data_IF_685591532710
#
_entry.id   IF_685591532710
#
_cell.length_a   1.000
_cell.length_b   1.000
_cell.length_c   1.000
_cell.angle_alpha   90.00
_cell.angle_beta   90.00
_cell.angle_gamma   90.00
#
_symmetry.space_group_name_H-M   'P 1'
#
loop_
_entity.id
_entity.type
_entity.pdbx_description
1 polymer ?
#
# COMPACT_ATOMS: atom_id res chain seq x y z
N UNK A 1 -24.17 4.96 29.30
CA UNK A 1 -23.34 4.03 29.40
C UNK A 1 -22.64 3.48 28.10
N UNK A 2 -21.36 3.58 27.92
CA UNK A 2 -20.73 2.46 27.10
C UNK A 2 -20.69 1.55 27.54
N UNK A 3 -20.83 0.21 26.66
CA UNK A 3 -21.42 -1.34 27.13
C UNK A 3 -19.24 -1.72 27.68
N UNK A 4 -19.20 -2.31 28.69
CA UNK A 4 -17.95 -3.34 29.04
C UNK A 4 -17.73 -3.55 27.72
N UNK A 5 -16.57 -3.74 27.62
CA UNK A 5 -16.03 -4.69 26.16
C UNK A 5 -15.83 -6.29 26.83
N UNK A 6 -15.57 -6.30 28.13
CA UNK A 6 -15.98 -7.70 28.87
C UNK A 6 -16.83 -8.11 28.54
N UNK A 7 -17.99 -7.92 28.26
CA UNK A 7 -19.39 -8.59 28.16
C UNK A 7 -20.02 -8.75 26.81
N UNK A 8 -19.21 -8.30 25.60
CA UNK A 8 -19.22 -8.36 24.42
C UNK A 8 -18.17 -9.35 23.60
N UNK A 9 -19.11 -9.74 22.52
CA UNK A 9 -18.36 -10.90 21.79
C UNK A 9 -17.53 -10.17 20.47
N UNK A 10 -16.70 -10.28 19.66
CA UNK A 10 -15.98 -9.80 18.88
C UNK A 10 -17.08 -9.41 17.70
N UNK A 11 -18.04 -9.88 17.14
CA UNK A 11 -18.81 -9.00 16.68
C UNK A 11 -19.82 -8.13 16.73
N UNK A 12 -20.25 -7.89 18.31
CA UNK A 12 -20.97 -7.12 18.82
C UNK A 12 -19.36 -5.81 19.08
N UNK A 13 -18.55 -6.22 19.32
CA UNK A 13 -17.22 -5.10 19.86
C UNK A 13 -16.77 -4.59 18.16
N UNK A 14 -17.01 -4.98 16.61
CA UNK A 14 -16.49 -4.66 15.78
C UNK A 14 -18.15 -3.75 15.01
N UNK A 15 -19.18 -4.54 15.37
CA UNK A 15 -20.41 -3.39 15.20
C UNK A 15 -20.34 -2.08 15.67
N UNK A 16 -20.22 -2.09 17.27
CA UNK A 16 -20.04 -1.29 17.81
C UNK A 16 -18.89 0.18 17.27
N UNK A 17 -17.94 -0.58 16.87
CA UNK A 17 -17.16 0.64 16.98
C UNK A 17 -17.54 1.25 14.82
N UNK A 18 -17.62 0.06 14.07
CA UNK A 18 -18.30 0.95 12.95
C UNK A 18 -19.64 1.72 13.27
N UNK A 19 -20.62 1.38 14.22
CA UNK A 19 -21.32 2.96 14.83
C UNK A 19 -21.24 3.57 15.26
N UNK A 20 -20.13 3.64 16.26
CA UNK A 20 -19.45 4.94 16.30
C UNK A 20 -18.85 5.88 15.33
N UNK A 21 -18.27 4.92 14.82
CA UNK A 21 -17.11 5.89 14.10
C UNK A 21 -17.97 6.41 13.00
N UNK A 22 -19.13 5.50 12.27
CA UNK A 22 -20.11 5.98 11.42
C UNK A 22 -20.71 7.02 11.41
N UNK A 23 -21.15 7.37 13.26
CA UNK A 23 -21.60 8.59 13.29
C UNK A 23 -20.80 9.79 13.48
N UNK A 24 -19.50 9.51 14.21
CA UNK A 24 -18.68 10.79 14.30
C UNK A 24 -18.21 11.40 12.57
N UNK A 25 -18.60 10.42 11.45
CA UNK A 25 -18.06 10.67 9.84
C UNK A 25 -19.25 11.57 9.73
N UNK A 26 -20.27 11.51 9.80
CA UNK A 26 -21.49 12.06 9.68
C UNK A 26 -21.67 13.27 10.54
N UNK A 27 -21.30 13.28 11.52
CA UNK A 27 -21.47 14.31 12.42
C UNK A 27 -20.38 15.57 11.50
N UNK A 28 -19.46 15.01 11.14
CA UNK A 28 -18.03 15.11 10.86
C UNK A 28 -18.63 16.18 9.02
N UNK A 29 -19.85 15.61 8.37
CA UNK A 29 -20.23 15.90 7.44
C UNK A 29 -21.25 16.96 7.41
N UNK A 30 -22.15 16.69 8.62
CA UNK A 30 -22.96 17.76 9.15
C UNK A 30 -22.34 19.18 9.44
N UNK A 31 -21.23 19.11 10.28
CA UNK A 31 -20.47 20.46 10.64
C UNK A 31 -19.51 21.21 9.95
N UNK A 32 -19.02 20.44 8.32
CA UNK A 32 -18.37 20.78 7.16
C UNK A 32 -19.01 20.29 6.16
N UNK A 33 -20.32 20.82 5.80
CA UNK A 33 -21.09 20.58 4.39
C UNK A 33 -19.77 20.03 3.70
N UNK A 34 -18.69 20.98 3.03
CA UNK A 34 -17.65 20.67 1.89
C UNK A 34 -17.68 19.12 1.51
N UNK A 35 -17.60 17.72 2.69
CA UNK A 35 -17.21 16.67 3.46
C UNK A 35 -18.83 15.74 2.20
N UNK A 36 -19.57 16.76 2.09
CA UNK A 36 -20.53 15.94 1.01
C UNK A 36 -20.43 15.98 -0.35
N UNK A 37 -19.69 16.96 -0.90
CA UNK A 37 -19.29 16.65 -2.43
C UNK A 37 -18.01 16.03 -2.91
N UNK A 38 -18.15 14.80 -2.25
CA UNK A 38 -17.16 13.70 -2.34
C UNK A 38 -16.28 13.62 -3.82
N UNK A 39 -17.49 13.20 -4.71
CA UNK A 39 -16.89 13.42 -6.30
C UNK A 39 -15.87 14.60 -6.45
N UNK A 40 -16.29 16.43 -6.22
CA UNK A 40 -15.47 17.06 -6.55
C UNK A 40 -13.85 17.01 -6.19
N UNK A 41 -14.28 16.30 -4.46
CA UNK A 41 -13.16 16.44 -3.39
C UNK A 41 -12.44 15.42 -3.82
N UNK A 42 -12.55 13.96 -4.42
CA UNK A 42 -11.82 13.34 -4.86
C UNK A 42 -11.36 13.44 -6.06
N UNK A 43 -11.92 14.24 -7.35
CA UNK A 43 -11.23 14.74 -8.46
C UNK A 43 -10.39 16.17 -7.88
N UNK A 44 -10.69 16.99 -7.13
CA UNK A 44 -9.65 17.89 -6.50
C UNK A 44 -8.53 17.11 -5.56
N UNK A 45 -8.57 16.21 -5.38
CA UNK A 45 -7.57 15.78 -4.62
C UNK A 45 -6.51 15.02 -5.62
N UNK A 46 -6.91 14.87 -7.12
CA UNK A 46 -5.78 14.29 -7.58
C UNK A 46 -5.48 15.21 -8.96
N UNK A 47 -6.82 16.16 -8.98
CA UNK A 47 -5.75 17.35 -9.73
C UNK A 47 -4.53 18.11 -8.81
N UNK A 48 -5.09 18.11 -7.39
CA UNK A 48 -3.99 18.47 -6.67
C UNK A 48 -2.60 17.88 -6.70
N UNK A 49 -2.85 16.47 -6.80
CA UNK A 49 -1.94 15.48 -6.70
C UNK A 49 -0.90 15.44 -8.04
N UNK A 50 -1.77 15.21 -9.13
CA UNK A 50 -1.60 15.12 -10.45
C UNK A 50 -0.45 16.64 -10.87
N UNK A 51 -0.92 17.65 -10.28
CA UNK A 51 -0.33 19.27 -10.53
C UNK A 51 1.09 19.19 -9.34
N UNK A 52 0.96 18.58 -8.72
CA UNK A 52 2.47 18.63 -7.75
C UNK A 52 3.78 18.02 -8.36
N UNK A 53 3.00 16.60 -8.98
CA UNK A 53 4.25 15.76 -9.56
C UNK A 53 4.52 16.25 -10.84
N UNK A 54 3.48 16.87 -11.67
CA UNK A 54 3.95 17.68 -13.30
C UNK A 54 5.09 19.19 -12.34
N UNK A 55 4.74 19.75 -11.70
CA UNK A 55 5.23 20.95 -11.43
C UNK A 55 6.63 20.52 -10.64
N UNK A 56 6.75 20.05 -9.63
CA UNK A 56 7.94 19.18 -9.01
C UNK A 56 8.85 18.28 -10.48
N UNK A 57 8.26 18.02 -11.36
CA UNK A 57 8.82 17.44 -12.43
C UNK A 57 9.78 18.49 -13.36
N UNK A 58 8.61 19.49 -13.48
CA UNK A 58 9.18 20.42 -14.47
C UNK A 58 9.96 21.77 -13.64
N UNK A 59 10.31 22.04 -12.14
CA UNK A 59 11.35 22.60 -11.54
C UNK A 59 13.17 21.59 -11.58
N UNK A 60 12.89 20.69 -11.62
CA UNK A 60 13.94 19.53 -11.23
C UNK A 60 14.73 19.53 -12.71
N UNK A 61 13.93 19.46 -13.94
CA UNK A 61 14.17 19.55 -15.22
C UNK A 61 14.65 20.68 -16.07
N UNK A 62 14.07 21.84 -15.65
CA UNK A 62 14.22 23.05 -15.72
C UNK A 62 15.46 23.44 -14.38
N UNK A 63 16.23 22.63 -13.38
CA UNK A 63 17.22 22.64 -13.10
C UNK A 63 16.92 23.73 -11.46
N UNK A 64 15.85 24.16 -11.22
CA UNK A 64 15.41 25.06 -9.94
C UNK A 64 15.14 23.90 -8.55
N UNK A 65 14.83 22.92 -8.79
CA UNK A 65 14.99 21.65 -7.76
C UNK A 65 15.60 20.61 -7.61
N UNK A 66 16.39 20.25 -6.63
CA UNK A 66 17.43 18.60 -6.53
C UNK A 66 16.04 17.66 -6.72
N UNK A 67 17.27 16.09 -7.43
CA UNK A 67 16.74 15.43 -7.78
C UNK A 67 16.37 14.71 -6.39
N UNK A 68 16.76 14.73 -5.70
CA UNK A 68 15.98 14.18 -4.38
C UNK A 68 14.53 14.90 -3.49
N UNK A 69 14.80 16.11 -4.05
CA UNK A 69 13.48 17.02 -3.46
C UNK A 69 12.44 16.72 -4.51
N UNK A 70 12.57 16.43 -6.12
CA UNK A 70 11.83 15.98 -6.33
C UNK A 70 11.32 14.73 -6.61
N UNK A 71 12.32 13.96 -6.25
CA UNK A 71 11.82 12.18 -6.04
C UNK A 71 11.44 11.91 -4.72
N UNK A 72 11.22 12.65 -3.42
CA UNK A 72 10.69 12.89 -2.28
C UNK A 72 9.22 13.34 -2.22
N UNK A 73 9.12 14.75 -2.87
CA UNK A 73 7.56 15.17 -3.19
C UNK A 73 6.64 14.79 -4.10
N UNK A 74 7.35 13.91 -5.45
CA UNK A 74 6.46 12.98 -6.36
C UNK A 74 6.27 11.62 -5.72
N UNK A 75 6.94 11.12 -4.35
CA UNK A 75 6.48 9.74 -3.78
C UNK A 75 5.40 10.41 -2.72
N UNK A 76 5.60 11.53 -2.14
CA UNK A 76 4.22 12.12 -1.12
C UNK A 76 2.91 12.05 -2.16
N UNK A 77 3.27 13.11 -3.28
CA UNK A 77 2.17 13.16 -4.21
C UNK A 77 1.38 12.09 -4.72
N UNK A 78 2.29 10.97 -5.03
CA UNK A 78 1.92 9.45 -5.27
C UNK A 78 1.12 8.52 -4.30
N UNK A 79 1.65 9.06 -2.99
CA UNK A 79 0.64 8.29 -1.87
C UNK A 79 -0.61 8.83 -1.94
N UNK A 80 -1.11 10.00 -2.00
CA UNK A 80 -2.61 10.76 -2.17
C UNK A 80 -3.09 10.01 -3.33
N UNK A 81 -2.57 10.00 -4.41
CA UNK A 81 -3.39 9.06 -5.51
C UNK A 81 -3.65 7.79 -5.35
N UNK A 82 -2.87 6.86 -4.48
CA UNK A 82 -2.86 5.90 -3.46
C UNK A 82 -4.21 5.52 -2.71
N UNK A 83 -4.20 6.56 -1.84
CA UNK A 83 -5.56 6.32 -1.24
C UNK A 83 -6.91 6.73 -1.87
N UNK A 84 -6.84 7.54 -3.25
CA UNK A 84 -7.88 7.78 -3.80
C UNK A 84 -8.09 6.11 -4.91
N UNK A 85 -7.02 5.88 -4.91
CA UNK A 85 -7.30 4.29 -5.66
C UNK A 85 -7.93 3.20 -4.75
N UNK A 86 -7.56 3.65 -3.52
CA UNK A 86 -8.06 2.20 -2.89
C UNK A 86 -9.45 2.86 -2.14
N UNK A 87 -9.82 4.02 -2.75
CA UNK A 87 -11.32 4.51 -2.21
C UNK A 87 -12.22 4.37 -3.88
N UNK A 88 -11.40 4.46 -4.57
CA UNK A 88 -12.33 4.10 -6.38
C UNK A 88 -12.41 2.82 -6.22
N UNK A 89 -11.24 1.32 -6.09
CA UNK A 89 -11.95 0.54 -5.98
C UNK A 89 -12.78 -0.06 -5.22
N UNK A 90 -13.40 0.65 -4.40
CA UNK A 90 -14.91 0.66 -3.34
C UNK A 90 -15.55 1.49 -4.25
N UNK A 91 -15.39 1.65 -5.76
CA UNK A 91 -16.30 2.95 -6.08
C UNK A 91 -17.43 4.10 -5.25
N UNK A 92 -15.81 4.62 -4.38
CA UNK A 92 -16.75 5.59 -3.79
C UNK A 92 -16.86 7.28 -4.69
N UNK A 93 -16.08 7.41 -5.48
CA UNK A 93 -16.17 8.42 -6.44
C UNK A 93 -16.93 8.09 -7.72
N UNK A 94 -18.04 9.23 -8.25
CA UNK A 94 -18.72 9.49 -9.82
C UNK A 94 -19.17 7.72 -9.71
N UNK A 95 -19.71 6.96 -8.52
CA UNK A 95 -20.16 5.38 -8.88
C UNK A 95 -21.24 5.13 -9.73
N UNK A 96 -22.11 6.62 -9.89
CA UNK A 96 -22.93 6.32 -11.29
C UNK A 96 -22.85 6.89 -12.43
N UNK A 97 -21.57 7.35 -13.16
CA UNK A 97 -21.03 8.06 -13.99
C UNK A 97 -20.15 7.10 -14.16
N UNK A 98 -19.43 6.44 -15.20
CA UNK A 98 -18.61 5.54 -15.50
C UNK A 98 -17.00 5.72 -16.19
N UNK A 99 -17.67 7.05 -16.83
CA UNK A 99 -16.93 7.75 -17.55
C UNK A 99 -15.60 8.46 -16.72
N UNK A 100 -15.93 9.16 -15.92
CA UNK A 100 -15.21 10.26 -15.08
C UNK A 100 -14.56 8.93 -13.77
N UNK A 101 -15.52 8.01 -13.35
CA UNK A 101 -14.79 7.12 -12.33
C UNK A 101 -13.42 6.33 -13.23
N UNK A 102 -13.68 5.68 -14.23
CA UNK A 102 -12.59 5.20 -15.03
C UNK A 102 -11.41 5.89 -15.53
N UNK A 103 -11.68 7.16 -15.89
CA UNK A 103 -10.67 8.05 -15.83
C UNK A 103 -9.85 8.51 -14.97
N UNK A 104 -10.07 8.45 -13.21
CA UNK A 104 -9.89 8.84 -12.43
C UNK A 104 -8.98 7.47 -12.05
N UNK A 105 -9.38 6.14 -12.59
CA UNK A 105 -8.65 5.06 -12.67
C UNK A 105 -6.93 5.18 -13.93
N UNK A 106 -7.56 5.30 -14.49
CA UNK A 106 -6.54 5.41 -15.53
C UNK A 106 -5.38 6.48 -14.75
N UNK A 107 -5.62 7.82 -14.53
CA UNK A 107 -4.55 8.59 -14.09
C UNK A 107 -3.86 8.42 -13.00
N UNK A 108 -5.30 7.85 -12.24
CA UNK A 108 -4.14 6.85 -10.74
C UNK A 108 -3.01 6.20 -10.91
N UNK A 109 -3.67 5.00 -12.11
CA UNK A 109 -2.40 4.46 -12.82
C UNK A 109 -1.26 4.47 -13.20
N UNK A 110 -1.77 6.21 -14.50
CA UNK A 110 -0.73 6.46 -15.13
C UNK A 110 0.12 7.01 -13.42
N UNK A 111 -0.11 8.18 -13.03
CA UNK A 111 0.55 8.53 -11.40
C UNK A 111 1.66 7.35 -10.62
N UNK A 112 1.21 6.44 -11.05
CA UNK A 112 1.75 4.69 -10.33
C UNK A 112 1.79 4.10 -10.80
N UNK A 113 2.91 3.73 -11.93
CA UNK A 113 3.03 2.75 -12.90
C UNK A 113 3.67 1.69 -12.12
N UNK A 114 4.30 1.70 -11.06
CA UNK A 114 4.82 0.41 -10.49
C UNK A 114 3.81 -0.61 -10.34
N UNK A 115 2.51 -0.12 -9.91
CA UNK A 115 1.56 -1.01 -9.38
C UNK A 115 0.96 -2.06 -10.48
N UNK A 116 0.25 -3.10 -10.05
CA UNK A 116 -1.00 -3.69 -10.79
C UNK A 116 -1.71 -2.98 -11.21
N UNK A 117 -2.33 -3.44 -12.44
CA UNK A 117 -3.95 -2.58 -13.05
C UNK A 117 -4.64 -2.38 -12.18
N UNK A 118 -5.58 -1.42 -11.77
CA UNK A 118 -5.97 -1.34 -10.61
C UNK A 118 -7.63 -1.60 -11.14
N UNK A 119 -8.18 -1.99 -12.22
CA UNK A 119 -9.50 -2.67 -12.50
C UNK A 119 -9.11 -4.20 -11.96
N UNK A 120 -7.97 -4.96 -12.49
CA UNK A 120 -7.85 -5.70 -11.44
C UNK A 120 -7.30 -6.10 -10.19
N UNK A 121 -6.82 -5.33 -9.67
CA UNK A 121 -6.30 -4.91 -8.25
C UNK A 121 -7.83 -4.84 -7.27
N UNK A 122 -8.73 -4.16 -7.79
CA UNK A 122 -10.44 -4.06 -7.38
C UNK A 122 -10.77 -5.41 -6.77
N UNK A 123 -10.69 -6.78 -8.01
CA UNK A 123 -11.42 -7.88 -7.60
C UNK A 123 -10.95 -8.38 -6.38
N UNK A 124 -9.52 -7.91 -6.33
CA UNK A 124 -8.35 -8.68 -4.87
C UNK A 124 -8.82 -7.74 -3.64
N UNK A 125 -8.73 -6.65 -4.06
CA UNK A 125 -9.17 -5.72 -2.51
C UNK A 125 -10.30 -6.06 -2.36
N UNK A 126 -11.09 -6.40 -3.21
CA UNK A 126 -12.98 -6.78 -2.45
C UNK A 126 -12.92 -8.14 -2.22
N UNK A 127 -11.93 -9.30 -2.26
CA UNK A 127 -12.23 -10.07 -1.69
C UNK A 127 -11.32 -10.35 -0.86
N UNK A 128 -10.08 -9.45 -0.83
CA UNK A 128 -9.15 -9.21 0.57
C UNK A 128 -10.25 -8.82 1.82
N UNK A 129 -10.95 -7.97 1.67
CA UNK A 129 -12.21 -7.60 2.75
C UNK A 129 -12.85 -8.76 3.34
N UNK A 130 -13.04 -9.85 1.92
CA UNK A 130 -14.14 -11.32 2.78
C UNK A 130 -13.10 -12.17 3.31
N UNK A 131 -11.74 -11.88 3.11
CA UNK A 131 -10.60 -13.22 3.29
C UNK A 131 -9.65 -13.04 4.36
N UNK A 132 -9.58 -11.76 4.55
CA UNK A 132 -8.61 -11.05 5.46
C UNK A 132 -8.05 -12.06 6.17
N UNK A 133 -6.74 -11.92 6.01
CA UNK A 133 -5.57 -12.38 7.25
C UNK A 133 -5.87 -14.36 6.84
N UNK A 134 -6.14 -14.88 5.47
CA UNK A 134 -5.96 -16.38 5.39
C UNK A 134 -5.27 -16.37 4.09
N UNK A 135 -4.92 -17.77 3.82
CA UNK A 135 -4.10 -17.68 2.25
C UNK A 135 -5.27 -17.68 1.15
N UNK A 136 -6.44 -17.25 1.23
CA UNK A 136 -7.06 -16.83 0.02
C UNK A 136 -7.21 -14.87 -0.55
N UNK A 137 -5.91 -14.51 0.82
CA UNK A 137 -6.33 -13.36 0.64
C UNK A 137 -4.56 -12.73 0.27
N UNK A 138 -4.97 -12.86 -1.74
CA UNK A 138 -4.19 -12.65 -2.26
C UNK A 138 -3.18 -11.54 -2.22
N UNK A 139 -4.10 -9.96 -2.01
CA UNK A 139 -3.92 -8.57 -1.99
C UNK A 139 -2.79 -8.72 -1.10
N UNK A 140 -3.06 -9.09 -0.06
CA UNK A 140 -1.77 -8.82 1.15
C UNK A 140 -0.89 -10.26 1.32
N UNK A 141 -0.96 -11.15 0.65
CA UNK A 141 -0.38 -12.59 0.08
C UNK A 141 0.90 -11.84 -0.76
N UNK A 142 0.33 -11.27 -1.68
CA UNK A 142 1.11 -10.77 -2.79
C UNK A 142 2.19 -9.46 -2.10
N UNK A 143 1.74 -9.06 -1.33
CA UNK A 143 2.70 -7.87 -0.27
C UNK A 143 3.43 -8.44 1.11
N UNK A 144 3.44 -9.83 0.84
CA UNK A 144 4.54 -10.61 1.60
C UNK A 144 3.46 -10.61 3.10
N UNK A 145 2.35 -9.93 3.07
CA UNK A 145 2.02 -10.61 4.76
C UNK A 145 1.73 -12.22 4.76
N UNK A 146 2.51 -12.47 6.29
CA UNK A 146 2.65 -13.96 6.59
C UNK A 146 3.67 -14.78 6.46
N UNK A 147 4.57 -13.93 5.36
CA UNK A 147 5.83 -14.23 4.92
C UNK A 147 7.16 -14.04 6.49
N UNK A 148 8.16 -14.84 6.84
CA UNK A 148 8.56 -14.60 8.36
C UNK A 148 9.79 -13.56 7.70
N UNK A 149 10.28 -12.65 8.08
CA UNK A 149 11.29 -11.71 8.10
C UNK A 149 12.59 -12.29 8.15
N UNK A 150 13.41 -11.91 6.55
CA UNK A 150 14.48 -12.29 6.44
C UNK A 150 14.73 -11.73 5.52
N UNK A 151 16.09 -11.79 4.44
CA UNK A 151 16.46 -11.29 3.65
C UNK A 151 15.50 -11.67 2.03
N UNK A 152 14.98 -12.30 2.11
CA UNK A 152 13.76 -12.52 1.26
C UNK A 152 13.03 -11.94 1.61
N UNK A 153 12.17 -11.57 2.30
CA UNK A 153 10.89 -10.71 2.83
C UNK A 153 11.25 -9.48 2.46
N UNK A 154 12.49 -9.08 2.99
CA UNK A 154 13.10 -7.38 2.43
C UNK A 154 13.17 -7.08 1.01
N UNK A 155 13.53 -8.32 0.22
CA UNK A 155 13.85 -7.84 -0.78
C UNK A 155 12.23 -7.95 -1.83
N UNK A 156 11.10 -9.07 -1.45
CA UNK A 156 10.29 -9.02 -1.97
C UNK A 156 9.05 -7.35 -1.36
N UNK A 157 9.47 -7.02 -0.33
CA UNK A 157 8.79 -5.79 -0.06
C UNK A 157 9.31 -4.24 -0.65
N UNK A 158 10.49 -4.28 -1.04
CA UNK A 158 10.86 -3.42 -2.10
C UNK A 158 10.61 -3.29 -3.41
N UNK A 159 10.31 -4.50 -3.74
CA UNK A 159 9.74 -5.01 -5.06
C UNK A 159 9.36 -6.03 -5.46
N UNK A 160 8.13 -5.46 -5.99
CA UNK A 160 7.55 -6.42 -6.92
C UNK A 160 7.94 -7.66 -7.47
N UNK A 161 8.55 -7.75 -8.66
CA UNK A 161 9.03 -8.14 -9.47
C UNK A 161 9.93 -9.48 -8.76
N UNK A 162 10.73 -8.73 -7.85
CA UNK A 162 11.52 -9.60 -7.03
C UNK A 162 10.68 -10.46 -5.86
N UNK A 163 9.12 -9.89 -5.66
CA UNK A 163 8.34 -10.77 -4.79
C UNK A 163 7.71 -11.96 -5.94
N UNK A 164 7.84 -11.57 -7.44
CA UNK A 164 6.99 -12.33 -8.28
C UNK A 164 8.35 -13.40 -8.32
N UNK A 165 9.55 -12.99 -8.67
CA UNK A 165 10.56 -14.20 -8.73
C UNK A 165 11.39 -14.61 -7.98
N UNK A 166 10.90 -14.57 -6.49
CA UNK A 166 11.26 -15.16 -5.33
C UNK A 166 10.35 -16.59 -5.44
N UNK A 167 9.16 -15.78 -5.39
CA UNK A 167 7.46 -16.76 -5.41
C UNK A 167 7.93 -17.74 -6.55
N UNK A 168 8.54 -18.19 -7.87
CA UNK A 168 8.73 -18.82 -8.95
C UNK A 168 9.82 -19.34 -8.29
N UNK A 169 11.03 -19.11 -8.00
CA UNK A 169 11.71 -19.54 -7.32
C UNK A 169 11.43 -20.94 -6.41
N UNK A 170 10.57 -20.56 -5.53
CA UNK A 170 9.91 -21.68 -4.66
C UNK A 170 9.10 -22.57 -4.99
N UNK A 171 8.39 -21.96 -6.49
CA UNK A 171 7.56 -22.98 -6.85
C UNK A 171 8.05 -24.33 -7.31
N UNK A 172 7.22 -25.27 -6.89
CA UNK A 172 7.65 -26.91 -6.83
C UNK A 172 7.61 -27.50 -8.41
N UNK A 173 6.42 -26.95 -8.69
CA UNK A 173 5.86 -27.48 -10.46
C UNK A 173 6.00 -26.62 -11.41
N UNK A 174 6.09 -27.14 -12.52
CA UNK A 174 6.50 -26.09 -13.84
C UNK A 174 5.23 -25.46 -14.24
N UNK A 175 4.15 -26.07 -14.08
CA UNK A 175 2.72 -25.78 -14.06
C UNK A 175 2.76 -24.23 -13.07
N UNK A 176 2.82 -24.20 -11.64
CA UNK A 176 2.58 -23.02 -10.79
C UNK A 176 3.98 -22.50 -11.06
N UNK A 177 5.09 -22.27 -11.89
CA UNK A 177 5.95 -21.58 -12.37
C UNK A 177 5.01 -20.76 -13.58
N UNK A 178 4.83 -21.46 -14.26
CA UNK A 178 3.87 -20.89 -15.63
C UNK A 178 3.03 -19.76 -15.08
N UNK A 179 2.35 -20.51 -14.15
CA UNK A 179 1.18 -19.33 -13.72
C UNK A 179 1.60 -18.56 -13.36
N UNK A 180 2.56 -18.51 -12.17
CA UNK A 180 3.43 -17.49 -11.72
C UNK A 180 3.99 -16.28 -12.64
N UNK A 181 4.61 -16.51 -13.97
CA UNK A 181 4.72 -15.93 -14.78
C UNK A 181 3.51 -15.43 -15.42
N UNK A 182 2.92 -15.88 -15.56
CA UNK A 182 1.95 -15.23 -17.09
C UNK A 182 1.16 -14.12 -16.04
N UNK A 183 0.75 -14.84 -14.71
CA UNK A 183 -0.05 -13.49 -14.03
C UNK A 183 0.60 -12.61 -13.93
N UNK A 184 1.88 -12.98 -12.90
CA UNK A 184 2.72 -11.29 -13.33
C UNK A 184 2.87 -10.33 -14.52
N UNK A 185 3.01 -10.89 -15.96
CA UNK A 185 3.11 -10.18 -17.05
C UNK A 185 1.79 -9.59 -17.10
N UNK A 186 0.75 -10.29 -17.18
CA UNK A 186 -0.83 -9.51 -17.12
C UNK A 186 -1.27 -8.84 -16.16
N UNK A 187 -0.84 -9.07 -14.80
CA UNK A 187 -1.55 -7.77 -13.87
C UNK A 187 -0.66 -7.09 -13.97
N UNK A 188 0.71 -6.80 -14.11
CA UNK A 188 1.46 -5.37 -14.20
C UNK A 188 1.73 -4.72 -15.48
N UNK A 189 0.97 -5.54 -16.54
CA UNK A 189 1.30 -5.07 -18.06
C UNK A 189 0.10 -3.70 -18.47
N UNK A 190 1.07 -2.52 -18.86
CA UNK A 190 2.15 -2.69 -19.97
C UNK A 190 2.91 -1.76 -18.41
N UNK A 191 1.99 -0.56 -17.33
CA UNK A 191 3.05 0.07 -17.05
C UNK A 191 3.55 -0.42 -15.94
N UNK A 192 3.70 -1.55 -15.35
CA UNK A 192 4.31 -2.13 -14.51
C UNK A 192 5.50 -2.73 -14.88
N UNK A 193 5.39 -3.37 -15.48
CA UNK A 193 6.22 -3.75 -17.00
C UNK A 193 7.44 -2.62 -16.94
N UNK A 194 6.85 -1.76 -17.37
CA UNK A 194 7.59 -0.39 -18.37
C UNK A 194 8.48 0.48 -16.96
N UNK A 195 7.73 0.49 -16.20
CA UNK A 195 8.23 1.09 -14.72
C UNK A 195 9.34 0.26 -14.11
N UNK A 196 9.20 -1.18 -14.05
CA UNK A 196 10.12 -1.99 -13.45
C UNK A 196 11.42 -2.95 -14.08
N UNK A 197 11.26 -2.77 -15.75
CA UNK A 197 12.39 -2.66 -16.42
C UNK A 197 13.16 -1.06 -16.61
N UNK A 198 12.33 0.04 -16.49
CA UNK A 198 13.01 1.20 -16.29
C UNK A 198 14.08 1.41 -15.20
N UNK A 199 13.78 0.67 -13.63
CA UNK A 199 14.03 0.67 -12.82
C UNK A 199 15.46 -0.30 -12.51
N UNK A 200 15.40 -1.78 -13.07
CA UNK A 200 16.28 -3.07 -13.61
C UNK A 200 17.04 -1.85 -14.52
N UNK A 201 16.99 -1.14 -15.48
CA UNK A 201 18.00 -0.94 -16.45
C UNK A 201 18.60 0.58 -15.68
N UNK A 202 18.27 1.42 -15.19
CA UNK A 202 19.19 1.85 -14.60
C UNK A 202 19.71 1.79 -13.22
N UNK A 203 19.60 0.92 -12.82
CA UNK A 203 20.39 -0.18 -11.83
C UNK A 203 21.43 -0.52 -12.33
N UNK A 204 21.30 -1.33 -13.31
CA UNK A 204 22.15 -1.94 -14.12
C UNK A 204 22.83 -1.55 -14.53
N UNK A 205 22.19 -0.33 -15.85
CA UNK A 205 23.58 0.69 -16.00
C UNK A 205 24.56 1.38 -15.25
N UNK A 206 24.20 2.06 -14.18
CA UNK A 206 24.82 2.86 -13.24
C UNK A 206 25.99 1.61 -12.38
N UNK A 207 25.16 -0.15 -11.99
CA UNK A 207 26.00 -0.87 -11.49
C UNK A 207 27.41 -0.87 -12.11
N UNK A 208 27.30 -1.50 -13.27
CA UNK A 208 28.18 -1.47 -14.31
C UNK A 208 29.29 -0.54 -14.90
N UNK A 209 28.52 0.75 -14.68
CA UNK A 209 29.75 1.92 -15.08
C UNK A 209 30.48 1.80 -13.91
N UNK A 210 29.79 1.99 -12.30
CA UNK A 210 30.39 2.43 -11.33
C UNK A 210 31.48 1.22 -11.14
N UNK A 211 31.30 0.00 -11.25
CA UNK A 211 32.20 -0.85 -11.11
C UNK A 211 33.30 -1.15 -11.67
N UNK A 212 33.06 -0.86 -13.15
CA UNK A 212 34.18 -0.96 -14.72
C UNK A 212 35.18 -0.03 -13.85
N UNK A 213 34.70 1.48 -13.89
CA UNK A 213 35.30 2.26 -13.25
C UNK A 213 36.28 1.93 -12.10
N UNK A 214 35.82 1.28 -11.22
CA UNK A 214 36.41 0.97 -9.74
C UNK A 214 37.67 -0.38 -9.81
N UNK A 215 37.07 -1.09 -10.97
CA UNK A 215 38.19 -1.82 -11.60
C UNK A 215 39.39 -1.17 -12.36
N UNK A 216 39.36 0.32 -12.68
CA UNK A 216 40.28 0.83 -13.82
C UNK A 216 40.44 0.49 -14.63
N UNK A 217 38.70 -0.27 -15.20
CA UNK A 217 38.52 -0.30 -16.63
C UNK A 217 37.14 0.05 -17.10
N UNK A 218 37.10 1.79 -17.13
CA UNK A 218 35.88 2.38 -17.17
C UNK A 218 35.58 1.81 -18.85
N UNK A 219 33.72 1.74 -18.88
CA UNK A 219 33.11 1.23 -20.09
C UNK A 219 33.13 2.60 -21.08
N UNK A 220 33.41 2.35 -22.56
CA UNK A 220 32.97 3.44 -23.08
C UNK A 220 31.85 3.34 -23.39
N UNK A 221 30.96 3.95 -23.33
CA UNK A 221 29.57 3.62 -23.67
C UNK A 221 29.28 5.02 -24.73
N UNK A 222 28.42 4.25 -25.40
CA UNK A 222 28.57 4.85 -27.14
C UNK A 222 27.20 6.19 -27.09
N UNK A 223 27.53 7.10 -27.51
CA UNK A 223 27.00 8.85 -27.36
C UNK A 223 25.28 8.29 -27.59
N UNK A 224 24.69 7.03 -28.24
CA UNK A 224 23.31 6.70 -27.81
C UNK A 224 22.79 5.88 -26.24
N UNK A 225 23.70 5.65 -26.16
CA UNK A 225 23.69 4.49 -24.94
C UNK A 225 23.50 6.28 -23.88
N UNK A 226 24.45 6.88 -23.64
CA UNK A 226 24.22 8.13 -22.66
C UNK A 226 23.20 8.61 -23.22
N UNK A 227 22.82 9.23 -24.54
CA UNK A 227 21.19 10.31 -24.36
C UNK A 227 20.35 9.32 -23.60
N UNK A 228 20.16 7.63 -24.29
CA UNK A 228 19.11 7.35 -23.47
C UNK A 228 19.35 6.89 -22.17
N UNK A 229 20.14 7.15 -21.70
CA UNK A 229 20.17 6.79 -19.65
C UNK A 229 19.90 8.47 -19.62
N UNK A 230 20.65 9.66 -20.14
CA UNK A 230 19.41 10.88 -19.57
C UNK A 230 18.22 10.94 -19.21
N UNK A 231 17.30 10.34 -20.89
CA UNK A 231 15.73 10.30 -20.29
C UNK A 231 15.80 8.75 -19.27
N UNK A 232 16.37 8.03 -19.50
CA UNK A 232 16.06 7.18 -17.95
C UNK A 232 16.48 8.15 -16.84
N UNK A 233 17.38 8.05 -16.87
CA UNK A 233 17.49 9.24 -15.53
C UNK A 233 16.87 10.19 -15.04
N UNK A 234 15.91 11.11 -15.98
CA UNK A 234 14.84 11.32 -15.79
C UNK A 234 14.15 10.75 -14.98
N UNK A 235 13.61 10.02 -16.35
CA UNK A 235 12.25 9.18 -15.72
C UNK A 235 12.35 8.66 -14.17
N UNK A 236 13.46 8.00 -14.15
CA UNK A 236 13.82 7.85 -12.15
C UNK A 236 13.53 8.50 -11.29
N UNK A 237 14.12 9.86 -11.32
CA UNK A 237 13.89 11.58 -10.71
C UNK A 237 12.73 11.09 -10.46
N UNK A 238 11.86 11.41 -11.90
CA UNK A 238 10.35 11.70 -11.65
C UNK A 238 9.38 11.12 -11.14
N UNK A 239 9.39 9.78 -11.62
CA UNK A 239 8.59 8.57 -11.62
C UNK A 239 8.57 7.55 -11.53
N UNK A 240 9.78 6.74 -11.41
CA UNK A 240 10.23 5.33 -11.14
C UNK A 240 10.38 5.44 -9.84
N UNK A 241 11.29 6.03 -9.58
CA UNK A 241 12.39 6.43 -7.87
C UNK A 241 11.20 6.55 -7.07
N UNK A 242 9.98 7.63 -7.18
CA UNK A 242 9.10 7.88 -6.24
C UNK A 242 8.20 6.49 -6.29
N UNK A 243 7.97 6.13 -7.47
CA UNK A 243 6.98 4.95 -7.23
C UNK A 243 7.53 3.47 -6.77
N UNK A 244 9.02 3.28 -6.84
CA UNK A 244 9.83 2.80 -5.59
C UNK A 244 9.70 2.58 -4.37
N UNK A 245 10.03 4.31 -4.43
CA UNK A 245 10.25 4.40 -2.46
C UNK A 245 8.92 4.42 -1.86
N UNK A 246 7.57 4.85 -2.53
CA UNK A 246 6.21 5.06 -2.15
C UNK A 246 5.48 3.04 -2.06
N UNK A 247 6.17 2.87 -2.89
CA UNK A 247 5.55 1.20 -3.11
C UNK A 247 6.68 0.17 -1.65
N UNK A 248 7.28 0.69 -2.10
CA UNK A 248 8.36 0.08 -0.43
C UNK A 248 7.64 0.51 0.54
N UNK A 249 7.22 1.67 1.23
CA UNK A 249 6.71 2.59 2.20
C UNK A 249 5.12 1.53 2.29
N UNK A 250 4.59 1.39 1.44
CA UNK A 250 3.30 0.99 1.90
C UNK A 250 3.35 -0.38 2.11
N UNK A 251 3.96 -1.16 1.18
CA UNK A 251 4.08 -2.40 1.80
C UNK A 251 5.23 -3.10 2.80
N UNK A 252 5.67 -2.26 3.10
CA UNK A 252 5.97 -2.15 4.73
C UNK A 252 5.17 -1.82 5.37
N UNK A 253 3.98 -0.81 5.34
CA UNK A 253 3.37 -0.66 6.58
C UNK A 253 2.21 -1.64 6.57
N UNK A 254 1.56 -1.78 5.16
CA UNK A 254 0.07 -2.90 5.02
C UNK A 254 0.64 -4.24 5.17
N UNK A 255 1.70 -4.66 4.87
CA UNK A 255 2.05 -6.52 5.27
C UNK A 255 2.31 -6.65 6.80
N UNK A 256 2.24 -5.10 7.25
CA UNK A 256 2.87 -5.24 9.20
C UNK A 256 1.83 -5.18 9.47
N UNK A 257 0.68 -3.94 9.07
CA UNK A 257 -0.38 -4.19 9.96
C UNK A 257 -1.87 -5.61 9.98
N UNK A 258 -1.83 -6.06 8.61
CA UNK A 258 -2.49 -6.84 8.53
C UNK A 258 -2.32 -8.31 9.31
N UNK A 259 -3.08 -8.80 9.97
CA UNK A 259 -2.72 -9.95 10.51
C UNK A 259 -2.93 -11.47 9.73
N UNK A 260 -2.26 -12.46 10.13
CA UNK A 260 -2.50 -13.82 8.66
C UNK A 260 -2.30 -15.22 10.33
N UNK A 261 -2.80 -16.08 9.54
CA UNK A 261 -3.27 -17.72 9.11
C UNK A 261 -4.28 -18.12 10.52
N UNK A 262 -3.88 -17.15 11.40
CA UNK A 262 -4.46 -17.62 12.88
C UNK A 262 -5.66 -16.48 13.58
N UNK A 263 -6.32 -15.98 12.18
CA UNK A 263 -7.54 -14.77 12.08
C UNK A 263 -9.07 -15.58 12.05
N UNK A 264 -9.78 -15.31 13.21
CA UNK A 264 -11.35 -16.27 13.02
C UNK A 264 -11.55 -15.64 11.45
N UNK A 265 -12.02 -16.39 10.57
CA UNK A 265 -12.91 -16.43 9.79
C UNK A 265 -13.96 -15.37 10.10
N UNK A 266 -14.31 -14.01 9.13
CA UNK A 266 -15.01 -12.83 9.64
C UNK A 266 -14.75 -11.73 10.52
N UNK A 267 -13.14 -12.25 11.84
CA UNK A 267 -13.66 -11.33 12.66
C UNK A 267 -12.56 -10.22 12.42
N UNK A 268 -13.40 -9.20 11.98
CA UNK A 268 -12.78 -7.96 11.68
C UNK A 268 -11.98 -7.14 12.84
N UNK A 269 -11.89 -7.39 14.29
CA UNK A 269 -11.18 -7.14 15.18
C UNK A 269 -9.76 -7.61 14.75
N UNK A 270 -10.08 -8.76 14.09
CA UNK A 270 -8.27 -9.85 14.65
C UNK A 270 -7.44 -9.62 13.06
N UNK A 271 -8.33 -8.96 12.13
CA UNK A 271 -7.82 -8.80 10.70
C UNK A 271 -6.14 -7.32 10.42
N UNK A 272 -6.80 -6.61 11.37
CA UNK A 272 -5.60 -5.33 11.32
C UNK A 272 -5.47 -5.17 12.84
N UNK A 273 -3.85 -4.35 12.65
CA UNK A 273 -3.47 -3.39 14.04
C UNK A 273 -3.94 -1.85 13.48
N UNK A 274 -3.84 -1.09 14.11
CA UNK A 274 -3.25 0.04 13.99
C UNK A 274 -1.48 0.21 14.53
N UNK A 275 -0.94 0.99 13.17
CA UNK A 275 0.32 1.19 13.23
C UNK A 275 0.71 1.98 13.16
N UNK A 276 0.67 3.10 14.55
CA UNK A 276 0.91 4.38 14.69
C UNK A 276 2.24 4.85 15.37
N UNK A 277 3.41 4.70 15.63
CA UNK A 277 4.68 5.33 16.26
C UNK A 277 5.32 5.88 15.67
N UNK A 278 5.61 7.34 16.33
CA UNK A 278 6.32 9.13 15.66
C UNK A 278 7.47 8.30 14.87
N UNK A 279 8.23 6.75 14.77
CA UNK A 279 9.13 6.79 14.15
C UNK A 279 8.73 5.87 12.74
N UNK A 280 7.43 5.27 12.59
CA UNK A 280 6.90 5.28 11.17
C UNK A 280 6.84 6.48 10.02
N UNK A 281 6.91 7.78 11.12
CA UNK A 281 6.70 8.84 10.03
C UNK A 281 7.15 8.51 8.76
N UNK A 282 8.41 8.78 8.31
CA UNK A 282 9.15 8.61 7.35
C UNK A 282 8.61 7.57 6.25
N UNK A 283 7.82 6.18 6.81
CA UNK A 283 7.40 5.69 5.57
C UNK A 283 6.31 6.14 5.76
N UNK A 284 4.73 6.71 6.82
CA UNK A 284 3.59 7.09 6.35
C UNK A 284 3.76 8.33 5.72
N UNK A 285 4.74 9.47 5.96
CA UNK A 285 4.79 10.50 4.73
C UNK A 285 4.48 9.74 3.14
N UNK A 286 4.69 8.54 3.12
CA UNK A 286 4.82 7.88 1.86
C UNK A 286 4.21 7.21 1.31
N UNK A 287 2.81 6.77 2.31
CA UNK A 287 1.75 5.95 1.96
C UNK A 287 0.37 6.71 2.78
N UNK A 288 0.85 8.13 3.13
CA UNK A 288 -0.20 8.92 3.62
C UNK A 288 -1.14 8.28 4.93
N UNK A 289 0.11 8.18 5.65
CA UNK A 289 -0.68 7.83 6.76
C UNK A 289 -1.79 6.00 7.08
N UNK A 290 -1.22 5.90 5.96
CA UNK A 290 -2.10 4.47 5.92
C UNK A 290 -1.99 3.51 7.22
N UNK A 291 -0.69 3.86 7.56
CA UNK A 291 -0.71 2.55 8.83
C UNK A 291 -1.27 3.44 10.04
N UNK A 292 -1.62 3.96 10.02
CA UNK A 292 -2.74 4.61 11.56
C UNK A 292 -4.49 4.68 11.09
N UNK A 293 -4.79 5.19 9.80
CA UNK A 293 -6.42 5.23 9.02
C UNK A 293 -6.50 4.15 8.38
N UNK A 294 -5.98 2.87 7.79
CA UNK A 294 -6.23 1.65 7.51
C UNK A 294 -7.18 0.95 8.18
N UNK A 295 -6.81 0.77 9.17
CA UNK A 295 -8.09 -0.44 10.46
C UNK A 295 -8.92 0.06 10.42
N UNK A 296 -9.40 1.84 10.23
CA UNK A 296 -10.75 2.10 10.07
C UNK A 296 -11.68 1.93 9.19
N UNK A 297 -11.19 1.69 7.61
CA UNK A 297 -11.58 1.35 6.52
C UNK A 297 -12.09 -0.20 6.77
N UNK A 298 -11.42 -1.24 6.95
CA UNK A 298 -11.90 -2.46 7.53
C UNK A 298 -13.12 -2.66 7.91
N UNK A 299 -13.86 -1.65 9.02
CA UNK A 299 -14.46 -1.29 9.85
C UNK A 299 -15.63 -0.61 9.31
N UNK A 300 -15.15 0.81 8.59
CA UNK A 300 -16.14 1.27 7.62
C UNK A 300 -15.63 1.71 6.47
N UNK A 301 -15.77 0.90 5.44
CA UNK A 301 -15.48 0.67 4.04
C UNK A 301 -15.83 1.40 3.13
N UNK A 302 -17.15 2.17 3.61
CA UNK A 302 -17.75 3.42 2.63
C UNK A 302 -17.21 4.76 3.39
N UNK A 303 -15.80 4.78 3.98
CA UNK A 303 -15.78 6.25 3.89
C UNK A 303 -14.24 6.37 3.23
N UNK A 304 -14.64 8.11 2.49
CA UNK A 304 -13.10 8.12 2.04
C UNK A 304 -11.88 8.62 2.74
N UNK A 305 -10.61 8.51 2.63
CA UNK A 305 -9.23 8.56 3.13
C UNK A 305 -9.06 9.64 3.93
N UNK A 306 -9.80 10.81 3.41
CA UNK A 306 -9.92 12.40 3.89
C UNK A 306 -10.64 12.70 5.13
N UNK A 307 -11.77 11.76 4.97
CA UNK A 307 -12.68 11.17 5.98
C UNK A 307 -12.05 10.42 7.32
N UNK A 308 -11.87 9.52 6.67
CA UNK A 308 -11.01 8.60 7.92
C UNK A 308 -9.83 9.29 8.44
N UNK A 309 -8.85 10.06 7.39
CA UNK A 309 -8.01 10.95 8.30
C UNK A 309 -8.70 11.89 9.10
N UNK A 310 -9.08 12.21 9.50
CA UNK A 310 -10.66 13.56 9.99
C UNK A 310 -10.87 12.77 11.30
N UNK A 311 -11.26 11.49 10.80
CA UNK A 311 -11.74 10.78 12.02
C UNK A 311 -10.85 9.48 12.75
N UNK A 312 -9.49 9.45 12.67
CA UNK A 312 -8.82 9.07 13.06
C UNK A 312 -8.30 9.06 14.46
N UNK A 313 -8.53 9.92 15.62
CA UNK A 313 -8.34 10.56 17.28
C UNK A 313 -9.19 9.98 17.33
N UNK A 314 -10.74 10.14 16.83
CA UNK A 314 -12.12 9.43 17.51
C UNK A 314 -12.01 8.02 17.32
N UNK A 315 -11.55 7.26 16.26
CA UNK A 315 -11.63 6.09 15.64
C UNK A 315 -10.47 5.33 16.64
N UNK A 316 -9.26 5.77 16.95
CA UNK A 316 -8.51 5.03 17.58
C UNK A 316 -8.94 5.06 19.16
N UNK A 317 -9.63 5.65 19.74
CA UNK A 317 -10.01 5.31 21.30
C UNK A 317 -11.51 4.55 21.08
N UNK A 318 -12.19 4.46 20.09
CA UNK A 318 -13.45 3.48 20.06
C UNK A 318 -12.56 1.87 19.60
N UNK A 319 -11.64 2.24 18.82
CA UNK A 319 -10.82 0.83 18.73
C UNK A 319 -9.86 -0.04 19.54
N UNK A 320 -9.72 0.96 20.47
CA UNK A 320 -8.51 0.68 21.67
C UNK A 320 -9.52 0.19 22.61
N UNK A 321 -10.60 0.70 23.12
CA UNK A 321 -11.66 0.31 23.81
C UNK A 321 -12.29 -1.13 23.89
N UNK A 322 -12.57 -1.39 22.73
CA UNK A 322 -13.17 -2.61 22.13
C UNK A 322 -12.14 -3.58 21.32
N UNK A 323 -10.81 -3.18 21.81
CA UNK A 323 -9.73 -4.32 22.00
C UNK A 323 -9.26 -4.33 20.68
N UNK A 324 -9.14 -3.72 19.60
CA UNK A 324 -8.19 -3.23 18.30
C UNK A 324 -6.89 -3.28 19.01
N UNK A 325 -5.88 -4.11 18.50
CA UNK A 325 -4.36 -3.91 18.51
C UNK A 325 -3.85 -2.52 17.99
N UNK A 326 -2.64 -1.61 18.66
CA UNK A 326 -1.71 -1.00 18.47
C UNK A 326 -0.79 -0.91 18.39
N UNK A 327 0.30 -1.37 18.03
CA UNK A 327 1.56 -1.46 17.65
C UNK A 327 2.29 -2.59 18.27
N UNK A 328 1.49 -3.29 17.67
CA UNK A 328 1.55 -5.11 17.97
C UNK A 328 3.13 -5.45 17.29
N UNK A 329 4.15 -4.82 17.40
CA UNK A 329 5.22 -5.31 17.19
C UNK A 329 6.35 -6.65 17.18
N UNK A 330 5.09 -6.94 17.76
CA UNK A 330 5.73 -8.83 18.02
C UNK A 330 5.03 -9.99 16.69
N UNK A 331 4.19 -8.90 16.09
CA UNK A 331 4.42 -9.85 14.54
C UNK A 331 5.19 -9.82 13.53
N UNK A 332 6.59 -9.44 13.76
CA UNK A 332 7.62 -9.20 12.77
C UNK A 332 8.52 -10.49 13.33
N UNK A 333 8.32 -11.13 14.54
CA UNK A 333 8.84 -12.22 14.75
C UNK A 333 8.34 -13.64 14.67
N UNK A 334 6.64 -13.77 14.67
CA UNK A 334 5.16 -14.26 14.21
C UNK A 334 4.78 -14.36 13.11
N UNK A 335 5.23 -14.12 11.56
CA UNK A 335 5.01 -14.00 10.47
C UNK A 335 3.46 -13.30 10.48
N UNK A 336 3.45 -12.68 11.48
CA UNK A 336 1.99 -11.60 11.14
C UNK A 336 0.71 -12.34 12.16
N UNK A 337 1.16 -13.64 12.51
CA UNK A 337 0.21 -14.01 13.45
C UNK A 337 -0.58 -13.10 14.91
N UNK A 338 -1.63 -13.52 14.59
CA UNK A 338 -2.60 -12.46 16.02
C UNK A 338 -2.38 -13.32 17.52
N UNK A 339 -2.09 -14.58 17.45
CA UNK A 339 -2.14 -15.19 18.86
C UNK A 339 -0.57 -15.09 19.49
N UNK A 340 -0.79 -14.27 20.61
CA UNK A 340 1.07 -14.03 20.81
C UNK A 340 1.69 -15.65 21.38
N UNK A 341 3.01 -15.93 21.11
CA UNK A 341 3.65 -16.71 21.61
C UNK A 341 3.03 -17.74 22.81
N UNK A 342 3.27 -16.92 23.96
CA UNK A 342 2.56 -17.42 25.37
C UNK A 342 1.50 -17.85 25.22
N UNK A 343 0.17 -17.51 24.81
CA UNK A 343 -1.10 -17.69 24.55
C UNK A 343 -0.87 -19.69 24.03
N UNK A 344 -0.55 -19.04 22.68
CA UNK A 344 -0.20 -20.36 21.84
C UNK A 344 0.23 -21.97 22.58
N UNK A 345 1.22 -21.29 23.86
CA UNK A 345 1.77 -22.62 24.60
C UNK A 345 0.67 -22.97 25.47
N UNK A 346 0.08 -21.90 26.41
CA UNK A 346 -0.88 -22.43 26.96
C UNK A 346 -2.21 -22.70 26.80
N UNK A 347 -2.63 -22.43 25.40
CA UNK A 347 -3.68 -23.22 24.65
C UNK A 347 -3.44 -24.50 24.16
N UNK A 348 -1.94 -25.10 24.02
CA UNK A 348 -1.56 -26.14 23.63
C UNK A 348 -0.88 -27.24 24.77
N UNK A 349 -0.88 -26.68 25.87
CA UNK A 349 -0.55 -27.74 27.09
C UNK A 349 -2.00 -28.04 27.77
N UNK A 350 -3.30 -27.05 27.67
CA UNK A 350 -4.52 -27.43 28.13
C UNK A 350 -5.33 -28.47 26.85
N UNK A 351 -5.02 -28.06 25.87
CA UNK A 351 -5.38 -29.07 25.18
C UNK A 351 -4.83 -30.68 24.83
N UNK A 352 -3.50 -30.88 25.44
CA UNK A 352 -2.44 -32.01 25.74
C UNK A 352 -3.01 -32.45 27.23
#
# INVERSE_FOLDING_TARGET
MSPSPASLNDQQRAAYIREQVMAHGNALRQRYPILQHQDALGAGILAFALLGMIGSAALYIGGHLPWWACLLLNAFFASLTHELEHDLIHSMYFRKQPLPHNLMLALVWLARPSTINPWVRRHLHLNHHKVSGSEADMEERAITNGEPWGIARLLMVGDNMMSSFIRWLRAKTPEHRRLILTRTLKVYAPLGLLNWATWYLFLGFHLLDWASAALGAPIAWSATTLSVMQVVNVAVVVLVGPNVLRTFCLHFVSSNMHYYGDVEPGNVIQQTQVLNPWWLWPLQAFCFNFGSSHAIHHFVVKEPFYVRQLTVPFAHRVMREMGVRFNDFGTFARANRWTRAAQAREERTQAA
#
